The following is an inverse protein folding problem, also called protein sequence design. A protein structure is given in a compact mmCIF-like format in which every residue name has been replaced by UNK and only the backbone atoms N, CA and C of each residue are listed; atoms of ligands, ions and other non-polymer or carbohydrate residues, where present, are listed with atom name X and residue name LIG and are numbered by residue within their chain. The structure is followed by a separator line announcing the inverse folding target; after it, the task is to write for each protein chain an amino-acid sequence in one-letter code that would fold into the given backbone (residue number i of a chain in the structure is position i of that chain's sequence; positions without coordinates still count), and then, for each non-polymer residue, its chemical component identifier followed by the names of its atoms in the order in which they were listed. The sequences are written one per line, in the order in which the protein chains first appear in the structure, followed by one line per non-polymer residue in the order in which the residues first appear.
data_IF_014788192868
#
_entry.id   IF_014788192868
#
_cell.length_a   1.000
_cell.length_b   1.000
_cell.length_c   1.000
_cell.angle_alpha   90.00
_cell.angle_beta   90.00
_cell.angle_gamma   90.00
#
_symmetry.space_group_name_H-M   'P 1'
#
loop_
_entity.id
_entity.type
_entity.pdbx_description
1 polymer ?
#
# COMPACT_ATOMS: atom_id res chain seq x y z
N UNK A 1 1.71 27.73 -3.96
CA UNK A 1 3.10 26.97 -4.11
C UNK A 1 3.96 27.33 -2.63
N UNK A 2 3.99 26.35 -1.87
CA UNK A 2 4.77 26.28 -0.86
C UNK A 2 5.63 25.57 -1.29
N UNK A 3 6.89 25.82 -1.82
CA UNK A 3 8.06 24.82 -1.41
C UNK A 3 8.10 24.57 0.00
N UNK A 4 8.54 23.67 0.34
CA UNK A 4 9.26 22.66 1.09
C UNK A 4 10.57 22.78 1.06
N UNK A 5 11.19 24.22 0.82
CA UNK A 5 12.44 24.14 0.47
C UNK A 5 13.14 25.31 1.67
N UNK A 6 14.29 24.21 2.32
CA UNK A 6 15.25 24.67 3.28
C UNK A 6 14.82 25.33 4.15
N UNK A 7 13.96 24.85 5.49
CA UNK A 7 13.46 25.17 6.58
C UNK A 7 14.95 25.65 7.74
N UNK A 8 16.18 25.41 7.06
CA UNK A 8 17.32 26.11 7.43
C UNK A 8 17.50 27.77 7.76
N UNK A 9 16.56 28.23 8.79
CA UNK A 9 16.62 29.78 8.58
C UNK A 9 15.79 30.59 9.45
N UNK A 10 14.32 29.82 9.34
CA UNK A 10 13.03 29.78 10.27
C UNK A 10 13.50 30.40 11.58
N UNK A 11 12.98 31.43 12.38
CA UNK A 11 12.94 31.51 13.61
C UNK A 11 12.22 30.58 14.56
N UNK A 12 12.97 30.30 15.63
CA UNK A 12 12.41 28.84 16.17
C UNK A 12 10.96 28.94 16.37
N UNK A 13 10.16 29.94 16.76
CA UNK A 13 8.63 30.15 17.00
C UNK A 13 8.34 30.12 15.57
N UNK A 14 8.46 30.56 14.82
CA UNK A 14 8.10 30.15 12.85
C UNK A 14 8.07 28.45 12.90
N UNK A 15 8.92 28.02 13.17
CA UNK A 15 9.07 26.58 12.75
C UNK A 15 8.41 25.69 13.87
N UNK A 16 8.18 26.24 15.55
CA UNK A 16 7.17 25.16 16.08
C UNK A 16 5.52 25.46 15.65
N UNK A 17 5.70 26.89 14.94
CA UNK A 17 4.11 27.04 14.59
C UNK A 17 3.99 26.22 13.08
N UNK A 18 5.00 26.12 12.46
CA UNK A 18 4.89 25.11 10.84
C UNK A 18 5.16 23.55 11.15
N UNK A 19 5.64 22.88 12.49
CA UNK A 19 5.69 21.60 12.78
C UNK A 19 4.06 21.05 13.45
N UNK A 20 3.62 22.40 14.59
CA UNK A 20 2.26 21.85 14.74
C UNK A 20 1.23 21.56 13.79
N UNK A 21 1.21 22.81 12.86
CA UNK A 21 0.65 22.33 11.94
C UNK A 21 0.73 21.25 11.04
N UNK A 22 1.57 20.74 10.79
CA UNK A 22 2.10 19.91 10.21
C UNK A 22 1.60 18.79 10.79
N UNK A 23 1.69 18.15 12.03
CA UNK A 23 1.46 17.12 12.74
C UNK A 23 -0.19 17.25 12.52
N UNK A 24 -1.15 18.59 12.79
CA UNK A 24 -2.22 18.27 12.73
C UNK A 24 -2.64 17.78 11.18
N UNK A 25 -1.91 17.60 10.46
CA UNK A 25 -2.48 16.90 9.08
C UNK A 25 -2.66 15.68 9.04
N UNK A 26 -3.71 14.93 8.10
CA UNK A 26 -3.47 13.14 8.63
C UNK A 26 -2.45 12.63 7.71
N UNK A 27 -2.08 11.58 7.85
CA UNK A 27 -1.82 10.36 7.07
C UNK A 27 -2.59 10.04 6.02
N UNK A 28 -2.17 10.57 4.47
CA UNK A 28 -2.75 10.14 3.25
C UNK A 28 -2.52 8.28 3.00
N UNK A 29 -3.42 7.17 3.41
CA UNK A 29 -3.66 6.08 3.33
C UNK A 29 -4.06 6.07 1.49
N UNK A 30 -3.09 5.65 0.53
CA UNK A 30 -3.18 4.91 -0.66
C UNK A 30 -3.94 3.62 -1.38
N UNK A 31 -4.91 3.34 -1.39
CA UNK A 31 -5.25 2.05 -1.07
C UNK A 31 -6.00 1.51 -3.02
N UNK A 32 -5.82 0.44 -3.10
CA UNK A 32 -6.36 0.15 -4.55
C UNK A 32 -7.79 -0.49 -4.33
N UNK A 33 -8.61 -0.93 -3.81
CA UNK A 33 -9.74 -1.38 -3.64
C UNK A 33 -11.15 -0.70 -2.60
N UNK A 34 -12.55 -0.53 -2.76
CA UNK A 34 -13.02 0.37 -1.98
C UNK A 34 -13.18 -0.21 -0.65
N UNK A 35 -12.85 -1.18 -0.30
CA UNK A 35 -13.28 -2.41 1.16
C UNK A 35 -12.00 -1.44 1.47
N UNK A 36 -10.11 -1.56 1.04
CA UNK A 36 -9.45 -1.03 2.07
C UNK A 36 -9.35 0.03 2.02
N UNK A 37 -10.10 1.25 1.08
CA UNK A 37 -10.41 2.28 1.88
C UNK A 37 -11.02 2.66 3.13
N UNK A 38 -12.32 2.07 2.83
CA UNK A 38 -12.94 1.36 4.08
C UNK A 38 -12.43 1.20 5.33
N UNK A 39 -11.76 -0.16 5.08
CA UNK A 39 -10.89 -0.34 6.44
C UNK A 39 -9.87 0.35 6.54
N UNK A 40 -9.21 1.12 5.94
CA UNK A 40 -7.72 2.16 6.52
C UNK A 40 -8.65 3.61 6.82
N UNK A 41 -9.76 3.88 6.65
CA UNK A 41 -10.43 5.14 7.33
C UNK A 41 -9.89 5.09 8.80
N UNK A 42 -10.23 6.39 9.46
CA UNK A 42 -10.07 6.71 10.76
C UNK A 42 -9.41 7.69 10.84
N UNK A 43 -9.47 7.96 12.41
CA UNK A 43 -8.90 9.34 12.71
C UNK A 43 -7.64 9.68 12.73
N UNK A 44 -7.49 10.69 11.99
CA UNK A 44 -6.08 11.10 11.30
C UNK A 44 -5.80 10.41 10.01
N UNK A 45 -6.30 10.08 9.49
CA UNK A 45 -6.38 9.51 8.11
C UNK A 45 -7.21 9.69 7.22
N UNK A 46 -7.13 10.26 5.94
CA UNK A 46 -7.54 10.66 4.46
C UNK A 46 -7.21 9.47 3.76
N UNK A 47 -7.86 8.84 3.19
CA UNK A 47 -7.96 7.73 2.24
C UNK A 47 -8.17 8.18 0.89
N UNK A 48 -7.37 7.96 -0.36
CA UNK A 48 -7.66 7.97 -1.92
C UNK A 48 -7.36 6.64 -1.99
N UNK A 49 -8.24 5.76 -3.34
CA UNK A 49 -8.28 4.60 -3.38
C UNK A 49 -8.82 4.63 -5.10
N UNK A 50 -8.23 3.94 -6.06
CA UNK A 50 -9.06 4.75 -7.56
C UNK A 50 -9.42 2.89 -8.44
N UNK A 51 -9.68 2.01 -7.66
CA UNK A 51 -9.96 0.25 -8.01
C UNK A 51 -9.27 -0.05 -8.76
N UNK A 52 -7.87 -0.11 -8.46
CA UNK A 52 -7.10 -1.44 -8.63
C UNK A 52 -6.13 -0.01 -10.09
N UNK A 53 -6.67 1.14 -10.29
CA UNK A 53 -6.08 1.57 -11.80
C UNK A 53 -5.15 2.21 -11.73
N UNK A 54 -3.67 2.14 -11.56
CA UNK A 54 -3.06 3.15 -11.61
C UNK A 54 -2.71 4.48 -11.90
N UNK A 55 -3.17 4.46 -13.50
CA UNK A 55 -3.40 5.87 -14.18
C UNK A 55 -4.28 6.42 -13.89
N UNK A 56 -5.73 6.18 -13.13
CA UNK A 56 -6.61 7.56 -12.51
C UNK A 56 -6.05 7.50 -11.32
N UNK A 57 -5.43 6.57 -10.64
CA UNK A 57 -4.60 6.99 -9.35
C UNK A 57 -3.46 8.34 -8.85
N UNK A 58 -2.88 8.27 -10.38
CA UNK A 58 -2.02 8.83 -11.01
C UNK A 58 -3.28 10.81 -10.95
N UNK A 59 -3.71 10.48 -11.85
CA UNK A 59 -4.40 11.20 -11.99
C UNK A 59 -5.12 12.64 -10.60
N UNK A 60 -5.90 11.27 -10.08
CA UNK A 60 -6.58 11.37 -8.74
C UNK A 60 -5.46 12.52 -7.61
N UNK A 61 -4.09 12.13 -7.55
CA UNK A 61 -3.01 12.13 -6.77
C UNK A 61 -2.37 13.21 -7.11
N UNK A 62 -2.42 13.62 -8.48
CA UNK A 62 -1.94 14.90 -9.19
C UNK A 62 -2.91 16.53 -9.29
N UNK A 63 -3.99 15.58 -9.53
CA UNK A 63 -4.88 17.13 -9.06
C UNK A 63 -5.38 17.71 -7.69
N UNK A 64 -4.66 16.92 -7.10
CA UNK A 64 -3.96 17.47 -4.77
C UNK A 64 -3.34 18.65 -5.43
N UNK A 65 -3.50 19.92 -5.24
CA UNK A 65 -2.57 21.35 -5.78
C UNK A 65 -1.99 21.36 -4.57
N UNK A 66 -2.51 20.66 -3.24
CA UNK A 66 -1.71 20.55 -1.96
C UNK A 66 -1.80 19.24 -1.66
N UNK A 67 -0.99 18.38 -0.82
CA UNK A 67 -0.64 17.02 -0.46
C UNK A 67 -1.85 17.13 0.68
N UNK A 68 -1.83 18.04 1.48
CA UNK A 68 -2.68 18.27 2.38
C UNK A 68 -2.61 16.61 3.80
N UNK A 69 -1.27 16.39 3.41
CA UNK A 69 -0.89 15.79 4.41
C UNK A 69 0.30 15.39 4.98
N UNK A 70 0.57 14.73 6.13
CA UNK A 70 2.02 14.72 6.48
C UNK A 70 2.71 13.56 6.23
N UNK A 71 2.08 12.58 5.89
CA UNK A 71 2.99 11.43 5.30
C UNK A 71 1.77 10.48 4.19
N UNK A 72 2.50 9.56 3.87
CA UNK A 72 1.83 8.67 2.79
C UNK A 72 2.21 7.17 2.80
N UNK A 73 1.33 6.38 3.32
CA UNK A 73 1.00 5.21 3.88
C UNK A 73 0.20 4.41 2.26
N UNK A 74 0.67 3.29 1.61
CA UNK A 74 0.03 2.39 1.04
C UNK A 74 -0.32 1.28 1.40
N UNK A 75 -1.52 1.47 1.70
CA UNK A 75 -2.10 0.11 2.90
C UNK A 75 -3.04 -0.85 1.63
N UNK A 76 -3.25 -2.17 1.69
CA UNK A 76 -4.28 -2.57 1.10
C UNK A 76 -3.58 -4.09 1.00
N UNK A 77 -4.06 -4.98 0.09
CA UNK A 77 -3.58 -6.43 -0.31
C UNK A 77 -2.47 -6.43 -1.42
N UNK A 78 -1.63 -7.62 -1.12
CA UNK A 78 -0.38 -7.96 -2.17
C UNK A 78 -0.62 -9.19 -3.14
N UNK A 79 0.11 -9.43 -3.97
CA UNK A 79 0.08 -10.79 -4.91
C UNK A 79 1.79 -11.30 -4.04
N UNK A 80 1.89 -12.40 -3.35
CA UNK A 80 2.83 -12.86 -2.96
C UNK A 80 4.39 -13.39 -4.54
N UNK A 81 5.07 -12.70 -4.19
CA UNK A 81 6.13 -12.82 -4.78
C UNK A 81 7.74 -13.95 -4.12
N UNK A 82 7.37 -14.09 -2.90
CA UNK A 82 8.43 -14.32 -1.68
C UNK A 82 7.45 -15.95 -1.78
N UNK A 83 8.31 -16.99 -2.01
CA UNK A 83 7.59 -18.66 -1.94
C UNK A 83 7.20 -18.81 -0.22
N UNK A 84 8.24 -17.76 0.52
CA UNK A 84 8.20 -18.26 1.95
C UNK A 84 6.20 -17.83 2.96
N UNK A 85 6.04 -16.48 1.67
CA UNK A 85 4.91 -16.09 1.94
C UNK A 85 3.17 -16.39 1.86
N UNK A 86 2.51 -16.30 2.89
CA UNK A 86 1.31 -17.05 3.18
C UNK A 86 0.21 -16.20 2.92
N UNK A 87 -1.07 -16.28 2.61
CA UNK A 87 -2.51 -15.48 2.53
C UNK A 87 -2.43 -14.96 3.83
N UNK A 88 -2.38 -13.63 4.18
CA UNK A 88 -2.38 -13.33 5.53
C UNK A 88 -0.77 -12.75 6.06
N UNK A 89 0.04 -12.69 5.97
CA UNK A 89 1.53 -12.32 6.06
C UNK A 89 1.49 -11.27 5.60
N UNK A 90 2.19 -10.00 6.18
CA UNK A 90 2.44 -8.48 6.12
C UNK A 90 3.79 -8.21 5.34
N UNK A 91 3.70 -7.53 4.79
CA UNK A 91 5.12 -7.23 4.48
C UNK A 91 5.29 -5.49 4.13
N UNK A 92 6.16 -5.14 5.03
CA UNK A 92 6.17 -3.75 5.48
C UNK A 92 7.59 -3.31 4.43
N UNK A 93 7.06 -2.02 3.37
CA UNK A 93 7.40 -1.81 2.47
C UNK A 93 9.13 -0.72 2.81
N UNK A 94 9.83 -1.62 3.09
CA UNK A 94 11.57 -1.01 2.61
C UNK A 94 11.81 0.03 1.84
N UNK A 95 11.17 -0.25 0.35
CA UNK A 95 11.10 0.58 -1.02
C UNK A 95 10.09 0.05 -1.80
N UNK A 96 9.96 0.66 -2.76
CA UNK A 96 8.97 0.04 -3.87
C UNK A 96 9.70 -0.27 -5.50
N UNK A 97 10.54 -1.26 -5.67
CA UNK A 97 10.62 -1.20 -7.19
C UNK A 97 9.65 -1.28 -8.40
N UNK A 98 9.79 0.20 -8.89
CA UNK A 98 8.93 0.04 -10.40
C UNK A 98 10.18 0.27 -11.87
N UNK A 99 9.28 -0.16 -12.84
CA UNK A 99 9.91 -0.62 -14.09
C UNK A 99 11.02 0.45 -14.31
N UNK A 100 11.26 1.54 -13.84
CA UNK A 100 12.49 2.64 -14.22
C UNK A 100 13.14 2.96 -12.85
N UNK A 101 12.77 2.59 -12.03
CA UNK A 101 13.38 3.37 -10.55
C UNK A 101 12.77 2.69 -9.33
N UNK A 102 13.58 2.72 -8.31
CA UNK A 102 13.33 2.40 -6.83
C UNK A 102 13.04 3.19 -6.15
N UNK A 103 12.23 3.70 -5.66
CA UNK A 103 11.66 4.73 -4.50
C UNK A 103 12.23 4.05 -3.07
N UNK A 104 12.33 5.17 -1.94
CA UNK A 104 12.83 4.60 -0.86
C UNK A 104 11.62 4.71 -0.05
N UNK A 105 11.82 3.57 1.06
CA UNK A 105 10.27 4.28 2.34
C UNK A 105 11.59 4.84 3.48
N UNK A 106 10.48 5.46 3.75
CA UNK A 106 11.09 6.33 5.30
C UNK A 106 11.43 4.89 6.71
N UNK A 107 12.60 4.95 6.78
CA UNK A 107 13.32 3.76 7.63
C UNK A 107 12.59 3.41 9.10
N UNK A 108 12.59 4.48 9.58
CA UNK A 108 11.73 5.05 10.80
C UNK A 108 10.57 4.39 10.62
N UNK A 109 9.40 4.85 10.25
CA UNK A 109 8.51 4.91 9.48
C UNK A 109 8.14 3.06 9.25
N UNK A 110 8.36 2.70 8.49
CA UNK A 110 8.85 0.95 8.43
C UNK A 110 8.99 0.52 9.12
N UNK A 111 10.26 0.37 10.31
CA UNK A 111 10.68 0.26 11.37
C UNK A 111 9.20 -0.01 12.23
N UNK A 112 8.66 1.07 12.83
CA UNK A 112 8.19 1.26 13.60
C UNK A 112 6.83 0.51 13.30
N UNK A 113 6.04 0.45 11.91
CA UNK A 113 5.10 -0.26 11.48
C UNK A 113 5.53 -1.83 11.72
N UNK A 114 6.41 -2.41 11.95
CA UNK A 114 7.03 -3.56 11.71
C UNK A 114 6.52 -4.13 13.23
N UNK A 115 7.24 -3.11 13.96
CA UNK A 115 7.44 -3.54 15.35
C UNK A 115 6.09 -3.80 15.74
N UNK A 116 5.43 -2.54 15.73
CA UNK A 116 3.64 -2.68 16.15
C UNK A 116 3.22 -3.84 15.66
N UNK A 117 3.33 -4.26 14.40
CA UNK A 117 2.50 -5.51 14.13
C UNK A 117 3.10 -6.69 13.97
N UNK A 118 4.33 -6.94 14.66
CA UNK A 118 4.89 -8.15 14.85
C UNK A 118 4.20 -8.92 16.08
N UNK A 119 4.35 -7.99 17.14
CA UNK A 119 3.58 -8.39 18.60
C UNK A 119 2.30 -9.26 18.13
N UNK A 120 1.24 -9.28 17.11
CA UNK A 120 0.16 -9.87 17.18
C UNK A 120 -0.45 -9.95 15.72
N UNK A 121 0.64 -10.17 14.82
CA UNK A 121 0.54 -10.94 13.48
C UNK A 121 1.54 -12.08 13.32
N UNK A 122 0.90 -13.09 12.42
CA UNK A 122 1.61 -14.87 12.08
C UNK A 122 2.81 -14.13 11.56
N UNK A 123 3.30 -13.24 10.77
CA UNK A 123 4.53 -12.93 10.40
C UNK A 123 4.27 -11.59 9.57
N UNK A 124 5.31 -10.80 10.29
CA UNK A 124 5.69 -9.78 9.38
C UNK A 124 7.04 -9.43 9.09
N UNK A 125 7.49 -9.22 7.84
CA UNK A 125 8.48 -8.89 7.40
C UNK A 125 8.79 -7.33 6.75
N UNK A 126 10.12 -7.17 6.75
CA UNK A 126 10.48 -5.68 5.95
C UNK A 126 11.37 -6.03 4.75
N UNK A 127 10.78 -6.19 3.23
CA UNK A 127 11.18 -6.25 2.06
C UNK A 127 10.75 -5.05 1.29
N UNK A 128 11.48 -5.16 0.52
CA UNK A 128 10.70 -4.27 -0.96
C UNK A 128 9.53 -4.87 -1.64
N UNK A 129 8.88 -4.32 -2.44
CA UNK A 129 7.52 -4.37 -2.96
C UNK A 129 7.83 -4.14 -4.42
N UNK A 130 7.66 -4.59 -5.43
CA UNK A 130 7.38 -4.99 -6.84
C UNK A 130 5.92 -3.56 -7.26
N UNK A 131 6.27 -2.88 -7.96
CA UNK A 131 4.82 -1.97 -7.90
C UNK A 131 5.05 -1.97 -9.66
N UNK A 132 3.36 -2.10 -9.76
CA UNK A 132 3.14 -2.59 -11.19
C UNK A 132 1.71 -1.52 -11.93
N UNK A 133 1.61 -1.68 -12.87
CA UNK A 133 0.50 -0.79 -13.71
C UNK A 133 -0.50 -1.99 -14.30
N UNK A 134 0.02 -3.62 -14.01
CA UNK A 134 -0.87 -4.45 -14.36
C UNK A 134 -0.75 -5.57 -13.16
N UNK A 135 -1.77 -6.57 -12.79
CA UNK A 135 -1.59 -7.73 -12.32
C UNK A 135 -0.78 -8.27 -12.59
N UNK A 136 0.35 -9.23 -11.72
CA UNK A 136 0.83 -10.48 -11.73
C UNK A 136 -0.06 -11.24 -12.01
N UNK A 137 -0.53 -12.46 -12.84
CA UNK A 137 -1.74 -13.21 -13.23
C UNK A 137 -1.38 -14.94 -12.57
N UNK A 138 -0.22 -15.00 -13.72
CA UNK A 138 0.44 -16.07 -13.68
C UNK A 138 1.71 -16.39 -12.72
N UNK A 139 2.10 -17.87 -12.14
CA UNK A 139 3.64 -18.21 -12.04
C UNK A 139 4.88 -17.60 -12.13
N UNK A 140 4.50 -17.33 -14.16
CA UNK A 140 5.83 -16.84 -14.53
C UNK A 140 6.15 -15.65 -14.51
N UNK A 141 4.83 -14.73 -14.34
CA UNK A 141 5.07 -13.42 -14.11
C UNK A 141 5.42 -13.02 -12.72
N UNK A 142 5.16 -13.68 -11.62
CA UNK A 142 5.52 -13.48 -10.41
C UNK A 142 7.10 -13.77 -9.90
N UNK A 143 7.37 -15.01 -10.87
CA UNK A 143 9.01 -15.49 -10.58
C UNK A 143 9.65 -14.54 -11.68
N UNK A 144 9.60 -14.05 -12.72
CA UNK A 144 9.91 -12.71 -13.37
C UNK A 144 10.05 -11.79 -12.83
N UNK A 145 9.02 -11.27 -12.26
CA UNK A 145 9.24 -10.15 -11.17
C UNK A 145 9.80 -10.29 -9.94
N UNK A 146 9.99 -11.48 -9.26
CA UNK A 146 10.90 -11.73 -7.93
C UNK A 146 12.36 -11.99 -8.17
N UNK A 147 12.65 -12.61 -9.94
CA UNK A 147 13.93 -12.42 -9.91
C UNK A 147 14.31 -10.97 -10.65
N UNK A 148 13.51 -9.99 -11.44
CA UNK A 148 14.11 -8.69 -11.62
C UNK A 148 14.21 -7.92 -10.34
N UNK A 149 13.24 -8.04 -9.80
CA UNK A 149 12.98 -6.81 -8.80
C UNK A 149 13.87 -7.26 -7.31
N UNK A 150 13.88 -8.47 -6.46
CA UNK A 150 14.01 -9.01 -5.33
C UNK A 150 12.94 -9.11 -4.55
N UNK A 151 12.19 -8.44 -5.28
CA UNK A 151 10.73 -7.89 -4.06
C UNK A 151 9.80 -8.81 -3.77
N UNK A 152 9.79 -8.85 -2.30
CA UNK A 152 8.85 -10.40 -1.84
C UNK A 152 7.03 -9.87 -2.26
N UNK A 153 6.73 -9.14 -2.74
CA UNK A 153 5.53 -8.87 -2.76
C UNK A 153 4.83 -7.73 -3.64
N UNK A 154 4.07 -8.13 -4.81
CA UNK A 154 3.48 -7.10 -5.98
C UNK A 154 2.13 -6.38 -5.58
N UNK A 155 2.10 -5.13 -6.20
CA UNK A 155 0.77 -4.33 -6.09
C UNK A 155 0.40 -3.33 -6.78
N UNK A 156 -0.13 -2.62 -7.13
CA UNK A 156 -0.45 -2.08 -8.42
C UNK A 156 -0.37 -0.12 -7.90
N UNK A 157 -0.33 0.06 -6.44
CA UNK A 157 -0.52 1.03 -5.91
C UNK A 157 0.62 2.18 -5.11
N UNK A 158 1.70 1.20 -4.42
CA UNK A 158 2.34 1.85 -4.06
C UNK A 158 3.67 2.26 -4.89
N UNK A 159 4.13 2.05 -6.66
CA UNK A 159 4.86 3.34 -7.21
C UNK A 159 4.27 3.88 -7.38
N UNK A 160 2.86 4.25 -7.43
CA UNK A 160 2.65 5.68 -7.78
C UNK A 160 2.06 6.63 -6.42
N UNK A 161 1.81 6.04 -5.45
CA UNK A 161 2.34 6.77 -3.62
C UNK A 161 3.47 7.14 -3.56
N UNK A 162 4.42 6.46 -3.72
CA UNK A 162 5.71 6.47 -3.61
C UNK A 162 6.51 7.49 -4.92
N UNK A 163 5.95 7.76 -5.56
CA UNK A 163 6.15 8.72 -6.66
C UNK A 163 5.65 10.20 -6.29
N UNK A 164 4.09 9.71 -5.99
CA UNK A 164 3.67 11.30 -5.22
C UNK A 164 4.29 11.59 -4.21
N UNK A 165 4.49 10.82 -2.87
CA UNK A 165 4.80 10.88 -1.96
C UNK A 165 6.94 11.53 -2.57
N UNK A 166 7.70 11.56 -2.98
CA UNK A 166 8.50 11.79 -3.19
C UNK A 166 8.58 13.74 -4.00
N UNK A 167 8.12 13.47 -5.22
CA UNK A 167 7.37 14.77 -5.78
C UNK A 167 7.21 16.09 -4.42
N UNK A 168 6.27 15.56 -3.62
CA UNK A 168 6.33 16.41 -2.55
C UNK A 168 7.21 16.51 -1.15
N UNK A 169 8.08 15.81 -1.23
CA UNK A 169 8.73 15.51 0.09
C UNK A 169 8.55 14.96 1.35
N UNK A 170 7.61 13.81 0.85
CA UNK A 170 6.67 13.49 1.90
C UNK A 170 7.47 12.04 2.31
N UNK A 171 7.47 11.75 3.52
CA UNK A 171 7.65 10.39 4.38
C UNK A 171 6.65 9.15 3.59
N UNK A 172 7.66 8.49 3.38
CA UNK A 172 6.37 6.93 2.57
C UNK A 172 6.90 5.56 2.99
N UNK A 173 5.67 4.87 3.21
CA UNK A 173 6.11 3.72 3.61
C UNK A 173 4.91 2.86 2.76
N UNK A 174 4.99 1.10 2.96
CA UNK A 174 3.56 0.59 3.06
C UNK A 174 3.99 -0.36 3.39
N UNK A 175 2.06 -0.65 3.97
CA UNK A 175 2.08 -1.87 4.86
C UNK A 175 1.00 -3.08 3.74
N UNK A 176 1.28 -3.96 3.01
CA UNK A 176 0.76 -5.01 2.29
C UNK A 176 0.42 -5.79 2.94
N UNK A 177 -1.14 -6.83 2.68
CA UNK A 177 -0.98 -8.18 3.18
C UNK A 177 -1.27 -9.01 2.19
N UNK A 178 0.00 -10.36 2.44
CA UNK A 178 -0.71 -11.11 1.18
C UNK A 178 -1.91 -11.83 0.96
N UNK A 179 -2.20 -11.59 0.00
CA UNK A 179 -3.43 -12.18 -0.39
C UNK A 179 -3.35 -13.67 -1.44
N UNK A 180 -2.68 -13.73 -2.16
CA UNK A 180 -2.58 -14.67 -3.10
C UNK A 180 -0.84 -15.08 -2.93
N UNK A 181 -0.48 -16.18 -2.95
CA UNK A 181 1.23 -16.62 -2.72
C UNK A 181 1.85 -16.97 -4.27
N UNK A 182 3.05 -16.89 -4.25
CA UNK A 182 3.95 -16.94 -5.16
C UNK A 182 3.55 -18.44 -5.98
N UNK A 183 3.30 -19.58 -5.23
CA UNK A 183 2.86 -20.40 -6.12
C UNK A 183 1.52 -20.54 -6.58
N UNK A 184 0.67 -19.41 -6.44
CA UNK A 184 -1.07 -19.61 -7.11
C UNK A 184 -1.16 -18.55 -8.04
N UNK A 185 -1.31 -18.70 -9.14
CA UNK A 185 -2.61 -18.43 -10.34
C UNK A 185 -3.39 -17.70 -10.05
N UNK A 186 -3.51 -15.99 -10.45
CA UNK A 186 -4.91 -15.95 -10.77
C UNK A 186 -5.68 -16.22 -11.80
N UNK A 187 -6.85 -16.32 -11.55
CA UNK A 187 -7.90 -16.13 -12.90
C UNK A 187 -7.88 -15.03 -13.67
N UNK A 188 -8.06 -15.51 -15.42
CA UNK A 188 -7.15 -14.25 -15.89
C UNK A 188 -8.64 -13.21 -15.77
N UNK A 189 -9.90 -13.59 -15.04
CA UNK A 189 -11.33 -13.20 -14.95
C UNK A 189 -10.87 -11.62 -13.75
N UNK A 190 -10.12 -12.10 -12.96
CA UNK A 190 -9.63 -11.01 -12.08
C UNK A 190 -9.43 -9.56 -12.04
N UNK A 191 -8.41 -9.81 -13.48
CA UNK A 191 -8.12 -8.42 -13.67
C UNK A 191 -9.46 -7.71 -14.36
N UNK A 192 -10.22 -8.81 -14.97
CA UNK A 192 -11.70 -7.90 -15.86
C UNK A 192 -12.80 -7.84 -14.31
N UNK A 193 -12.91 -8.21 -13.28
CA UNK A 193 -13.61 -8.06 -12.29
C UNK A 193 -14.03 -7.13 -11.31
N UNK A 194 -12.38 -6.04 -11.68
CA UNK A 194 -12.75 -4.69 -10.72
C UNK A 194 -13.25 -4.08 -11.41
N UNK A 195 -14.15 -3.09 -11.21
CA UNK A 195 -14.27 -2.44 -11.34
C UNK A 195 -14.07 -0.46 -11.37
N UNK A 196 -14.38 0.67 -12.03
CA UNK A 196 -13.43 1.71 -11.93
C UNK A 196 -13.72 2.22 -10.41
N UNK A 197 -15.03 1.75 -9.53
CA UNK A 197 -15.17 2.82 -8.31
C UNK A 197 -14.31 1.27 -7.41
N UNK A 198 -13.47 0.79 -7.55
CA UNK A 198 -13.04 -0.27 -6.78
C UNK A 198 -13.86 -1.77 -6.09
N UNK A 199 -14.94 -1.37 -6.61
CA UNK A 199 -16.28 -2.91 -6.53
C UNK A 199 -16.11 -3.99 -7.15
N UNK A 200 -16.04 -5.05 -6.59
CA UNK A 200 -15.86 -6.57 -7.72
C UNK A 200 -17.53 -6.76 -8.19
N UNK A 201 -16.91 -6.80 -9.63
CA UNK A 201 -17.98 -6.77 -10.47
C UNK A 201 -18.50 -8.55 -10.47
N UNK A 202 -19.39 -8.63 -9.57
CA UNK A 202 -20.56 -10.22 -9.63
C UNK A 202 -20.84 -10.57 -10.48
N UNK A 203 -21.09 -9.91 -11.96
CA UNK A 203 -21.73 -10.61 -12.89
C UNK A 203 -20.33 -10.99 -13.98
N UNK A 204 -19.29 -10.31 -13.76
CA UNK A 204 -17.77 -11.06 -14.56
C UNK A 204 -17.56 -11.97 -13.88
N UNK A 205 -17.63 -12.06 -12.30
CA UNK A 205 -17.13 -13.67 -11.74
C UNK A 205 -18.71 -14.52 -12.17
N UNK A 206 -19.87 -14.18 -11.95
CA UNK A 206 -20.88 -15.21 -12.60
C UNK A 206 -20.66 -15.87 -13.90
N UNK A 207 -20.39 -15.07 -15.00
CA UNK A 207 -20.13 -15.02 -16.08
C UNK A 207 -19.05 -16.22 -16.10
N UNK A 208 -18.35 -16.04 -15.98
CA UNK A 208 -16.50 -16.62 -15.49
C UNK A 208 -16.85 -18.25 -15.23
N UNK A 209 -17.62 -18.26 -14.52
CA UNK A 209 -18.38 -19.22 -13.84
C UNK A 209 -18.72 -19.91 -14.81
N UNK A 210 -19.78 -19.51 -14.98
CA UNK A 210 -20.82 -20.17 -16.33
C UNK A 210 -20.16 -20.46 -17.54
N UNK A 211 -19.33 -19.79 -18.15
CA UNK A 211 -18.16 -20.11 -19.22
C UNK A 211 -17.08 -21.48 -18.81
N UNK A 212 -17.18 -21.88 -17.65
CA UNK A 212 -16.87 -23.25 -17.11
C UNK A 212 -14.77 -22.80 -17.35
N UNK A 213 -14.72 -21.02 -17.82
CA UNK A 213 -12.92 -20.26 -17.93
C UNK A 213 -12.60 -20.32 -16.07
N UNK A 214 -13.34 -20.89 -15.07
CA UNK A 214 -12.63 -21.10 -13.29
C UNK A 214 -13.08 -22.38 -13.24
N UNK A 215 -12.46 -22.74 -12.15
CA UNK A 215 -11.99 -24.24 -11.88
C UNK A 215 -13.13 -23.57 -10.20
N UNK A 216 -14.10 -24.39 -9.88
CA UNK A 216 -15.02 -24.09 -8.82
C UNK A 216 -14.15 -24.18 -7.49
N UNK A 217 -13.27 -25.46 -7.22
CA UNK A 217 -12.50 -25.26 -6.16
C UNK A 217 -11.26 -24.36 -6.28
N UNK A 218 -10.41 -23.47 -7.29
CA UNK A 218 -9.99 -22.44 -7.28
C UNK A 218 -10.54 -21.52 -6.99
N UNK A 219 -11.52 -20.83 -7.16
CA UNK A 219 -12.69 -19.83 -6.78
C UNK A 219 -13.22 -19.70 -4.96
N UNK A 220 -13.00 -21.17 -4.35
CA UNK A 220 -13.32 -20.79 -3.47
C UNK A 220 -12.21 -21.09 -2.32
N UNK A 221 -11.03 -21.52 -2.85
CA UNK A 221 -9.32 -21.17 -2.44
C UNK A 221 -8.96 -19.45 -2.59
N UNK A 222 -9.46 -19.18 -3.74
CA UNK A 222 -9.36 -17.44 -3.95
C UNK A 222 -9.86 -16.91 -2.60
N UNK A 223 -11.22 -16.93 -2.76
CA UNK A 223 -11.98 -16.90 -1.74
C UNK A 223 -11.83 -17.02 -0.55
N UNK A 224 -11.25 -17.91 0.10
CA UNK A 224 -10.86 -18.34 0.74
C UNK A 224 -9.22 -17.47 1.20
N UNK A 225 -8.57 -17.16 0.82
CA UNK A 225 -7.24 -16.33 0.56
C UNK A 225 -7.35 -15.07 0.71
N UNK A 226 -8.11 -14.19 -0.02
CA UNK A 226 -9.10 -13.15 -0.31
C UNK A 226 -9.47 -12.87 1.41
N UNK A 227 -10.28 -13.82 1.91
CA UNK A 227 -10.90 -13.79 3.58
C UNK A 227 -10.02 -13.73 4.48
N UNK A 228 -8.65 -14.32 4.49
CA UNK A 228 -7.29 -14.39 5.53
C UNK A 228 -6.71 -12.77 5.07
N UNK A 229 -6.20 -12.36 4.04
CA UNK A 229 -5.77 -11.21 3.67
C UNK A 229 -6.88 -10.03 4.54
N UNK A 230 -7.87 -9.82 4.06
CA UNK A 230 -8.75 -8.90 4.39
C UNK A 230 -8.85 -8.95 5.84
N UNK A 231 -8.78 -10.14 6.96
CA UNK A 231 -9.29 -10.27 8.38
C UNK A 231 -7.91 -9.66 8.80
N UNK A 232 -6.55 -10.34 8.12
CA UNK A 232 -5.64 -9.91 9.04
C UNK A 232 -5.06 -8.35 8.18
N UNK A 233 -5.73 -7.74 7.74
CA UNK A 233 -5.75 -6.17 7.35
C UNK A 233 -6.65 -5.50 7.79
N UNK A 234 -7.61 -5.92 8.51
CA UNK A 234 -8.43 -5.37 9.70
C UNK A 234 -7.45 -5.50 10.98
N UNK A 235 -6.74 -6.64 10.92
CA UNK A 235 -6.19 -6.85 12.34
C UNK A 235 -5.38 -5.71 12.11
N UNK A 236 -4.33 -5.19 11.18
CA UNK A 236 -3.49 -4.38 10.91
C UNK A 236 -3.94 -2.64 11.18
N UNK A 237 -4.75 -2.59 10.58
CA UNK A 237 -5.23 -1.39 10.87
C UNK A 237 -6.10 -0.96 12.49
N UNK A 238 -6.59 -2.06 13.43
CA UNK A 238 -6.79 -2.29 14.42
C UNK A 238 -5.67 -1.93 15.47
N UNK A 239 -4.87 -2.47 15.29
CA UNK A 239 -3.32 -2.15 15.80
C UNK A 239 -2.36 -0.83 15.20
N UNK A 240 -2.65 -0.06 14.53
CA UNK A 240 -2.19 0.95 14.14
C UNK A 240 -3.19 2.11 14.65
N UNK A 241 -3.65 2.17 14.81
CA UNK A 241 -4.88 3.47 15.83
C UNK A 241 -4.53 4.58 14.58
N UNK A 242 -4.87 5.34 15.49
CA UNK A 242 -4.71 6.71 15.04
C UNK A 242 -3.44 7.12 14.13
N UNK A 243 -3.86 7.78 13.06
CA UNK A 243 -3.04 8.18 11.70
C UNK A 243 -1.47 7.28 11.07
N UNK A 244 -2.79 5.90 11.68
CA UNK A 244 -2.37 4.33 11.50
C UNK A 244 -0.44 4.82 11.65
N UNK A 245 -0.60 5.01 13.40
CA UNK A 245 0.80 4.90 13.71
C UNK A 245 1.66 5.71 13.37
N UNK A 246 1.70 6.36 12.31
CA UNK A 246 3.21 7.43 11.80
C UNK A 246 3.20 8.22 12.66
N UNK A 247 4.62 8.61 12.89
CA UNK A 247 5.48 9.40 14.08
C UNK A 247 5.13 10.72 13.17
N UNK A 248 5.01 11.56 14.85
CA UNK A 248 5.04 13.27 14.16
C UNK A 248 6.21 13.26 13.59
N UNK A 249 6.04 14.67 12.88
CA UNK A 249 7.28 14.98 11.96
C UNK A 249 8.64 15.43 12.81
N UNK A 250 8.20 15.54 14.46
CA UNK A 250 9.61 16.34 15.14
C UNK A 250 10.48 14.70 15.18
N UNK A 251 9.43 13.57 15.74
CA UNK A 251 9.77 12.41 15.81
C UNK A 251 10.89 11.60 14.87
N UNK A 252 10.32 11.82 13.42
CA UNK A 252 10.95 11.39 12.54
C UNK A 252 12.23 11.97 11.90
N UNK A 253 12.49 13.78 12.38
CA UNK A 253 13.44 14.11 12.07
C UNK A 253 14.87 13.76 13.24
N UNK A 254 14.16 13.31 13.93
CA UNK A 254 15.54 12.83 15.03
C UNK A 254 15.88 14.29 15.72
N UNK A 255 15.93 13.95 17.24
CA UNK A 255 16.98 15.39 18.00
C UNK A 255 18.36 15.22 16.77
N UNK A 256 18.69 15.88 15.88
CA UNK A 256 20.04 16.55 16.06
C UNK A 256 20.27 17.73 16.73
N UNK A 257 20.78 17.56 18.28
CA UNK A 257 21.56 18.25 18.66
C UNK A 257 22.75 18.16 17.79
#
# INVERSE_FOLDING_TARGET
MIILGNYRGLRPAARAESDALTNALPVLAVTGLAREARLAAGPGVATIGAGGDPERLRAMLSARIKPGCRAVVSIGIAGGLDPVLAPGDVVIGTGVVGARQRWEAHADMARLLAERLAAHSKRVILADLAGVDAPALSLLEKSTLRAATGAAAVDMESHVAAAFAEEHGLPFTAVRVVCDPADRALPAFVARALRPDGEIDLVAVLSAIARRSAKVGGLVRLARDSKMAFEALRHCRSLLGFGLSVPHLDELLGDIS
#
